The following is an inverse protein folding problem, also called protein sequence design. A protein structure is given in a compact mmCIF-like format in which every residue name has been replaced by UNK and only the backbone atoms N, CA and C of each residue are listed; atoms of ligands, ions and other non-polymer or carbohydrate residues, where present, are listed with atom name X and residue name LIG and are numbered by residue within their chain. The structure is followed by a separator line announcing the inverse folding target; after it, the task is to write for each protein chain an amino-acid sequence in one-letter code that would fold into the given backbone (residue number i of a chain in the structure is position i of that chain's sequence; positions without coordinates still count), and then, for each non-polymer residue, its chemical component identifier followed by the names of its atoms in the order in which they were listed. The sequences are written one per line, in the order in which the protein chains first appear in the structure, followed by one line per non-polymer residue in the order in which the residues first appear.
data_IF_384617165065
#
_entry.id   IF_384617165065
#
_cell.length_a   1.000
_cell.length_b   1.000
_cell.length_c   1.000
_cell.angle_alpha   90.00
_cell.angle_beta   90.00
_cell.angle_gamma   90.00
#
_symmetry.space_group_name_H-M   'P 1'
#
loop_
_entity.id
_entity.type
_entity.pdbx_description
1 polymer ?
#
# COMPACT_ATOMS: atom_id res chain seq x y z
N UNK A 1 10.26 26.82 29.14
CA UNK A 1 11.09 26.06 28.24
C UNK A 1 10.39 24.89 29.07
N UNK A 2 10.12 24.18 28.25
CA UNK A 2 9.42 22.28 28.69
C UNK A 2 10.69 21.62 29.05
N UNK A 3 11.41 21.31 30.45
CA UNK A 3 12.00 20.25 30.24
C UNK A 3 11.65 18.75 29.68
N UNK A 4 11.73 18.40 28.72
CA UNK A 4 12.42 16.92 28.07
C UNK A 4 12.73 15.65 29.29
N UNK A 5 11.43 15.47 29.76
CA UNK A 5 12.12 14.39 30.64
C UNK A 5 12.24 13.09 29.51
N UNK A 6 13.69 13.01 29.42
CA UNK A 6 14.43 12.32 28.32
C UNK A 6 14.09 10.63 29.10
N UNK A 7 13.02 9.93 28.66
CA UNK A 7 12.86 8.61 29.64
C UNK A 7 14.32 8.00 29.86
N UNK A 8 14.92 7.38 30.78
CA UNK A 8 16.25 6.58 31.02
C UNK A 8 15.97 5.48 30.49
N UNK A 9 16.38 5.38 29.63
CA UNK A 9 16.51 3.93 29.29
C UNK A 9 17.31 2.38 29.73
N UNK A 10 17.86 2.00 30.12
CA UNK A 10 18.52 1.35 30.84
C UNK A 10 18.58 -0.12 29.56
N UNK A 11 19.82 -0.35 29.33
CA UNK A 11 20.42 -1.21 28.57
C UNK A 11 20.28 -2.32 29.18
N UNK A 12 19.84 -3.54 28.89
CA UNK A 12 20.61 -5.10 29.82
C UNK A 12 21.71 -5.01 29.06
N UNK A 13 23.00 -5.27 30.09
CA UNK A 13 24.44 -5.57 29.62
C UNK A 13 24.29 -7.01 28.51
N UNK A 14 23.84 -8.15 29.39
CA UNK A 14 24.17 -9.23 29.03
C UNK A 14 23.76 -9.59 27.03
N UNK A 15 22.69 -8.45 26.32
CA UNK A 15 22.09 -8.40 25.12
C UNK A 15 23.64 -7.78 24.32
N UNK A 16 24.25 -6.64 24.69
CA UNK A 16 24.69 -5.72 23.92
C UNK A 16 26.54 -6.50 24.02
N UNK A 17 26.61 -7.34 24.97
CA UNK A 17 27.66 -8.32 25.11
C UNK A 17 27.81 -9.62 23.95
N UNK A 18 26.46 -10.09 23.07
CA UNK A 18 26.13 -10.65 21.85
C UNK A 18 26.28 -9.70 20.75
N UNK A 19 26.41 -8.92 20.47
CA UNK A 19 26.10 -7.75 18.91
C UNK A 19 27.28 -7.16 19.14
N UNK A 20 27.73 -7.89 17.79
CA UNK A 20 29.07 -7.67 17.38
C UNK A 20 29.08 -6.45 16.71
N UNK A 21 29.83 -5.66 16.13
CA UNK A 21 30.17 -4.54 15.22
C UNK A 21 29.13 -4.32 14.18
N UNK A 22 29.31 -5.79 13.19
CA UNK A 22 28.55 -5.92 12.26
C UNK A 22 27.52 -5.66 12.47
N UNK A 23 26.60 -6.66 13.16
CA UNK A 23 25.05 -6.65 13.66
C UNK A 23 24.57 -5.15 13.91
N UNK A 24 25.26 -4.33 14.88
CA UNK A 24 25.07 -3.18 15.29
C UNK A 24 24.83 -2.39 13.87
N UNK A 25 25.56 -2.90 12.67
CA UNK A 25 25.52 -1.53 11.58
C UNK A 25 24.62 -2.17 10.49
N UNK A 26 24.00 -3.53 10.57
CA UNK A 26 22.91 -4.39 9.73
C UNK A 26 21.61 -3.87 9.80
N UNK A 27 21.23 -3.85 8.29
CA UNK A 27 20.34 -3.02 8.23
C UNK A 27 19.78 -3.99 7.10
N UNK A 28 18.37 -4.39 7.29
CA UNK A 28 17.90 -5.17 5.74
C UNK A 28 17.93 -4.54 4.48
N UNK A 29 17.29 -5.24 3.76
CA UNK A 29 17.21 -4.81 2.43
C UNK A 29 15.48 -4.26 2.03
N UNK A 30 16.45 -3.20 1.17
CA UNK A 30 14.52 -2.19 0.60
C UNK A 30 14.20 -3.48 -0.45
N UNK A 31 13.82 -4.55 0.01
CA UNK A 31 12.86 -5.32 -0.73
C UNK A 31 11.63 -4.99 -1.82
N UNK A 32 11.83 -4.98 -2.92
CA UNK A 32 10.04 -4.38 -3.91
C UNK A 32 9.48 -5.84 -3.47
N UNK A 33 8.26 -5.21 -3.71
CA UNK A 33 7.05 -5.42 -4.06
C UNK A 33 6.94 -6.54 -5.56
N UNK A 34 6.20 -7.61 -5.47
CA UNK A 34 6.32 -8.36 -6.80
C UNK A 34 5.20 -7.46 -7.37
N UNK A 35 5.18 -6.64 -8.70
CA UNK A 35 4.49 -6.18 -9.19
C UNK A 35 3.83 -7.21 -10.82
N UNK A 36 2.66 -7.81 -10.61
CA UNK A 36 1.56 -8.23 -11.33
C UNK A 36 2.10 -8.02 -13.12
N UNK A 37 2.17 -9.21 -14.04
CA UNK A 37 3.32 -8.83 -15.22
C UNK A 37 1.70 -7.64 -15.99
N UNK A 38 0.43 -8.17 -15.49
CA UNK A 38 -0.86 -7.65 -16.06
C UNK A 38 -1.24 -6.23 -15.83
N UNK A 39 0.12 -5.52 -14.91
CA UNK A 39 -0.27 -3.83 -14.61
C UNK A 39 0.95 -3.72 -15.82
N UNK A 40 0.73 -3.07 -16.47
CA UNK A 40 0.82 -1.87 -18.03
C UNK A 40 1.11 -0.93 -17.34
N UNK A 41 2.57 -0.20 -16.83
CA UNK A 41 2.93 0.82 -16.67
C UNK A 41 3.62 1.48 -17.46
N UNK A 42 3.26 1.54 -18.60
CA UNK A 42 3.68 1.99 -20.37
C UNK A 42 2.44 3.50 -20.36
N UNK A 43 1.87 3.88 -19.49
CA UNK A 43 1.64 4.74 -19.74
C UNK A 43 1.96 5.68 -20.16
N UNK A 44 2.37 6.10 -21.32
CA UNK A 44 3.21 7.50 -21.65
C UNK A 44 2.11 9.18 -21.14
N UNK A 45 2.53 9.82 -21.32
CA UNK A 45 2.03 10.80 -20.38
C UNK A 45 0.82 11.25 -21.10
N UNK A 46 -0.45 10.61 -21.77
CA UNK A 46 -1.41 11.52 -22.39
C UNK A 46 -2.94 10.83 -22.07
N UNK A 47 -3.15 11.12 -20.60
CA UNK A 47 -4.44 10.77 -20.23
C UNK A 47 -4.53 9.71 -19.01
N UNK A 48 -4.59 10.80 -17.88
CA UNK A 48 -5.43 10.44 -16.45
C UNK A 48 -5.87 8.57 -16.33
N UNK A 49 -5.54 7.81 -15.42
CA UNK A 49 -5.85 8.16 -14.06
C UNK A 49 -5.09 6.99 -13.38
N UNK A 50 -4.43 7.16 -12.18
CA UNK A 50 -5.07 6.46 -10.68
C UNK A 50 -5.93 8.37 -10.68
N UNK A 51 -6.33 8.01 -9.22
CA UNK A 51 -5.28 9.00 -7.90
C UNK A 51 -3.98 8.73 -8.04
N UNK A 52 -3.28 9.15 -8.75
CA UNK A 52 -1.91 8.65 -8.81
C UNK A 52 -0.98 7.62 -9.70
N UNK A 53 -1.37 6.78 -10.89
CA UNK A 53 -0.46 5.91 -11.55
C UNK A 53 -1.21 5.44 -12.92
N UNK A 54 -1.40 6.44 -14.01
CA UNK A 54 -1.95 6.11 -15.21
C UNK A 54 -0.81 4.97 -16.07
N UNK A 55 -2.38 3.42 -16.40
CA UNK A 55 -1.46 2.66 -17.19
C UNK A 55 -2.28 1.28 -17.07
N UNK A 56 -2.75 1.15 -15.84
CA UNK A 56 -3.00 -0.14 -15.61
C UNK A 56 -4.76 -0.23 -16.10
N UNK A 57 -4.65 -0.98 -17.80
CA UNK A 57 -6.20 -1.78 -17.98
C UNK A 57 -6.48 -2.92 -17.05
N UNK A 58 -7.16 -2.69 -16.38
CA UNK A 58 -7.66 -3.23 -14.83
C UNK A 58 -8.79 -3.77 -16.30
N UNK A 59 -9.32 -5.03 -16.71
CA UNK A 59 -10.37 -5.41 -17.05
C UNK A 59 -11.42 -4.85 -15.59
N UNK A 60 -12.13 -3.95 -16.78
CA UNK A 60 -13.57 -3.48 -15.99
C UNK A 60 -13.95 -4.12 -14.84
N UNK A 61 -13.71 -4.08 -13.23
CA UNK A 61 -14.38 -5.35 -12.54
C UNK A 61 -16.02 -5.69 -12.95
N UNK A 62 -16.30 -7.05 -13.03
CA UNK A 62 -17.69 -7.20 -13.86
C UNK A 62 -18.37 -5.84 -12.75
N UNK A 63 -19.20 -4.77 -13.51
CA UNK A 63 -19.57 -4.04 -12.40
C UNK A 63 -21.00 -4.03 -12.25
N UNK A 64 -21.33 -4.99 -11.17
CA UNK A 64 -23.12 -4.80 -11.03
C UNK A 64 -23.73 -3.84 -11.32
N UNK A 65 -24.35 -3.67 -12.68
CA UNK A 65 -25.02 -2.34 -13.17
C UNK A 65 -26.55 -2.68 -12.82
N UNK A 66 -27.41 -3.42 -12.22
CA UNK A 66 -28.63 -4.09 -12.45
C UNK A 66 -29.10 -4.08 -11.01
N UNK A 67 -30.31 -2.82 -10.92
CA UNK A 67 -30.08 -2.29 -9.81
C UNK A 67 -32.30 -2.53 -9.66
N UNK A 68 -32.44 -4.08 -10.45
CA UNK A 68 -33.66 -4.59 -10.40
C UNK A 68 -34.87 -3.26 -10.28
N UNK A 69 -35.17 -2.35 -11.15
CA UNK A 69 -36.00 -1.06 -11.13
C UNK A 69 -37.19 -1.85 -12.05
N UNK A 70 -37.11 -3.37 -13.02
CA UNK A 70 -37.93 -3.22 -13.93
C UNK A 70 -39.49 -3.92 -13.09
N UNK A 71 -38.99 -4.09 -11.48
CA UNK A 71 -40.19 -4.59 -10.62
C UNK A 71 -41.43 -3.45 -10.38
N UNK A 72 -40.67 -2.23 -10.55
CA UNK A 72 -41.29 -0.97 -9.98
C UNK A 72 -41.97 -0.03 -11.03
N UNK A 73 -41.82 -0.95 -12.03
CA UNK A 73 -42.49 0.07 -13.22
C UNK A 73 -43.71 -0.51 -14.32
N UNK A 74 -44.42 -1.54 -13.39
CA UNK A 74 -45.27 -1.84 -14.46
C UNK A 74 -47.12 -1.41 -13.82
N UNK A 75 -47.61 -0.50 -14.79
CA UNK A 75 -48.53 0.23 -14.65
C UNK A 75 -50.02 -0.84 -14.31
N UNK A 76 -50.18 -1.54 -13.32
CA UNK A 76 -51.34 -2.20 -13.34
C UNK A 76 -52.66 -1.94 -14.40
N UNK A 77 -52.70 -2.63 -15.14
CA UNK A 77 -54.11 -2.38 -16.01
C UNK A 77 -54.78 -3.04 -15.57
#
# INVERSE_FOLDING_TARGET
MQDSKAASVFRWKGILDLVDSQWMCDSLSDDGIEVPEELDLNGDDEGTMRPGMPGIQIELPERWNDLGLDLFGQPHA
#
